data_IF_430292324623
#
_entry.id   IF_430292324623
#
_cell.length_a   1.000
_cell.length_b   1.000
_cell.length_c   1.000
_cell.angle_alpha   90.00
_cell.angle_beta   90.00
_cell.angle_gamma   90.00
#
_symmetry.space_group_name_H-M   'P 1'
#
loop_
_entity.id
_entity.type
_entity.pdbx_description
1 polymer ?
#
# COMPACT_ATOMS: atom_id res chain seq x y z
N UNK A 1 -13.04 -11.07 4.78
CA UNK A 1 -13.15 -10.43 5.99
C UNK A 1 -13.31 -11.39 7.21
N UNK A 2 -14.10 -11.71 7.95
CA UNK A 2 -14.57 -12.60 9.29
C UNK A 2 -13.31 -13.58 9.64
N UNK A 3 -12.84 -14.03 8.86
CA UNK A 3 -11.91 -15.37 8.67
C UNK A 3 -10.59 -14.98 8.63
N UNK A 4 -9.83 -13.67 8.36
CA UNK A 4 -8.41 -13.26 7.81
C UNK A 4 -8.60 -12.00 8.29
N UNK A 5 -8.91 -10.65 8.34
CA UNK A 5 -8.82 -9.60 9.06
C UNK A 5 -8.29 -10.13 10.80
N UNK A 6 -9.01 -10.67 11.65
CA UNK A 6 -9.03 -11.19 13.19
C UNK A 6 -7.55 -11.31 13.05
N UNK A 7 -6.52 -12.27 12.38
CA UNK A 7 -5.23 -13.02 12.35
C UNK A 7 -4.65 -12.37 11.87
N UNK A 8 -4.75 -11.14 11.40
CA UNK A 8 -4.19 -10.39 10.29
C UNK A 8 -2.68 -9.73 11.16
N UNK A 9 -1.31 -9.49 10.67
CA UNK A 9 -0.63 -8.59 11.73
C UNK A 9 -0.50 -7.18 10.81
N UNK A 10 -0.62 -7.45 9.15
CA UNK A 10 -0.91 -6.20 8.63
C UNK A 10 -1.87 -6.40 7.49
N UNK A 11 -2.88 -5.39 6.85
CA UNK A 11 -3.64 -5.36 6.13
C UNK A 11 -3.39 -4.31 5.19
N UNK A 12 -3.17 -4.62 3.71
CA UNK A 12 -2.53 -3.84 2.67
C UNK A 12 -3.39 -3.52 1.87
N UNK A 13 -4.91 -2.91 1.68
CA UNK A 13 -5.89 -2.35 1.21
C UNK A 13 -5.80 -1.23 0.23
N UNK A 14 -5.41 -1.63 -1.46
CA UNK A 14 -5.70 0.38 -2.05
C UNK A 14 -6.99 1.07 -1.78
N UNK A 15 -7.25 1.58 -2.08
CA UNK A 15 -8.39 2.72 -2.13
C UNK A 15 -9.74 1.93 -2.70
N UNK A 16 -9.93 1.50 -3.52
CA UNK A 16 -11.25 0.63 -3.45
C UNK A 16 -11.59 -0.25 -2.50
N UNK A 17 -10.84 -0.98 -2.10
CA UNK A 17 -11.08 -1.82 -1.04
C UNK A 17 -10.89 -1.42 -0.36
N UNK A 18 -10.20 -0.29 0.15
CA UNK A 18 -10.62 0.08 1.83
C UNK A 18 -12.11 0.43 1.52
N UNK A 19 -12.21 1.75 0.90
CA UNK A 19 -13.77 1.62 0.62
C UNK A 19 -14.77 0.84 1.13
N UNK A 20 -14.49 -0.44 0.05
CA UNK A 20 -15.86 -1.68 0.57
C UNK A 20 -15.06 -2.28 1.97
N UNK A 21 -13.78 -1.99 2.53
CA UNK A 21 -14.08 -2.59 3.75
C UNK A 21 -14.71 -1.75 4.90
N UNK A 22 -14.33 -0.17 4.83
CA UNK A 22 -14.44 0.39 5.43
C UNK A 22 -16.27 1.27 5.75
N UNK A 23 -16.48 1.30 4.75
CA UNK A 23 -18.00 1.44 4.09
C UNK A 23 -18.25 2.97 3.68
N UNK A 24 -16.84 3.89 3.89
CA UNK A 24 -16.53 4.88 3.51
C UNK A 24 -15.95 5.45 2.10
N UNK A 25 -16.32 6.69 1.63
CA UNK A 25 -15.36 7.09 0.58
C UNK A 25 -14.47 7.94 1.32
N UNK A 26 -13.33 7.82 0.00
CA UNK A 26 -11.93 8.24 0.29
C UNK A 26 -11.20 9.34 -0.53
N UNK A 27 -11.58 10.18 -0.19
CA UNK A 27 -11.22 11.54 -1.07
C UNK A 27 -9.98 12.14 -0.47
N UNK A 28 -9.98 12.12 0.42
CA UNK A 28 -8.95 12.82 1.11
C UNK A 28 -7.87 12.17 2.18
N UNK A 29 -6.89 12.71 2.31
CA UNK A 29 -6.05 11.44 3.76
C UNK A 29 -6.47 11.79 5.17
N UNK A 30 -7.29 12.60 5.62
CA UNK A 30 -8.37 12.10 6.47
C UNK A 30 -9.29 11.24 6.51
N UNK A 31 -10.01 11.57 5.01
CA UNK A 31 -10.73 10.29 5.09
C UNK A 31 -10.28 8.75 4.80
N UNK A 32 -8.89 9.16 4.73
CA UNK A 32 -7.78 7.57 4.52
C UNK A 32 -8.11 7.30 6.22
N UNK A 33 -7.44 7.92 6.60
CA UNK A 33 -7.62 7.72 7.94
C UNK A 33 -8.41 7.05 9.04
N UNK A 34 -9.78 8.35 8.45
CA UNK A 34 -11.04 7.44 9.20
C UNK A 34 -11.30 5.84 8.68
N UNK A 35 -11.10 5.84 7.28
CA UNK A 35 -11.50 4.38 6.91
C UNK A 35 -10.29 3.32 7.08
N UNK A 36 -8.79 3.61 7.99
CA UNK A 36 -7.63 3.04 8.00
C UNK A 36 -8.22 2.25 9.78
N UNK A 37 -9.04 3.56 10.55
CA UNK A 37 -9.64 3.11 11.93
C UNK A 37 -11.08 2.10 11.93
N UNK A 38 -11.24 2.20 11.03
CA UNK A 38 -12.73 1.52 10.64
C UNK A 38 -12.12 0.11 10.17
N UNK A 39 -11.36 -0.02 9.51
CA UNK A 39 -10.26 -1.26 8.98
C UNK A 39 -9.79 -2.40 10.20
N UNK A 40 -9.30 -1.15 11.23
CA UNK A 40 -8.41 -1.83 12.24
C UNK A 40 -9.50 -2.26 13.24
N UNK A 41 -10.49 -1.55 13.48
CA UNK A 41 -12.32 -2.18 14.13
C UNK A 41 -12.59 -3.79 14.11
N UNK A 42 -11.81 -4.22 12.38
CA UNK A 42 -12.59 -5.19 12.19
C UNK A 42 -11.16 -6.52 12.50
N UNK A 43 -10.13 -6.28 13.29
CA UNK A 43 -9.42 -6.62 13.78
C UNK A 43 -7.50 -7.25 13.48
N UNK A 44 -7.39 -6.10 12.42
CA UNK A 44 -6.19 -6.57 11.91
C UNK A 44 -5.15 -6.03 12.93
N UNK A 45 -3.92 -6.03 13.27
CA UNK A 45 -2.76 -5.33 13.67
C UNK A 45 -2.41 -4.20 14.12
N UNK A 46 -2.25 -4.08 12.42
CA UNK A 46 -2.18 -2.63 11.24
C UNK A 46 -2.83 -2.75 10.38
N UNK A 47 -3.17 -1.39 9.82
CA UNK A 47 -3.83 -1.37 8.11
C UNK A 47 -2.93 -0.60 7.69
N UNK A 48 -2.16 -0.80 6.45
CA UNK A 48 -1.36 0.50 5.22
C UNK A 48 -2.97 0.41 3.81
N UNK A 49 -3.58 1.36 3.79
CA UNK A 49 -4.06 1.41 2.97
C UNK A 49 -3.09 2.38 1.64
N UNK A 50 -2.81 2.18 0.40
CA UNK A 50 -2.35 1.82 -0.40
C UNK A 50 -3.12 3.32 -1.45
N UNK A 51 -2.24 4.62 -1.33
CA UNK A 51 -3.02 6.08 -1.93
C UNK A 51 -2.36 6.01 -3.88
N UNK A 52 -2.04 4.81 -4.23
CA UNK A 52 -1.88 5.47 -5.46
C UNK A 52 -3.18 5.28 -6.60
N UNK A 53 -4.25 5.09 -6.26
CA UNK A 53 -5.70 5.28 -6.44
C UNK A 53 -6.33 6.49 -5.95
N UNK A 54 -5.96 7.41 -5.51
CA UNK A 54 -6.40 8.58 -4.91
C UNK A 54 -6.45 10.01 -5.17
N UNK A 55 -7.08 10.25 -6.08
CA UNK A 55 -7.38 11.28 -7.37
C UNK A 55 -7.24 12.80 -6.31
N UNK A 56 -6.16 12.94 -6.38
CA UNK A 56 -6.25 14.84 -5.68
C UNK A 56 -5.26 15.37 -5.79
N UNK A 57 -4.70 14.87 -7.48
CA UNK A 57 -4.17 16.06 -8.15
C UNK A 57 -2.60 15.92 -7.76
N UNK A 58 -1.97 15.33 -6.29
CA UNK A 58 -0.84 15.51 -6.15
C UNK A 58 0.33 14.94 -6.67
N UNK A 59 1.13 15.02 -7.50
CA UNK A 59 2.53 14.62 -8.06
C UNK A 59 3.01 13.27 -6.99
N UNK A 60 2.30 13.34 -5.96
CA UNK A 60 2.67 11.81 -5.01
C UNK A 60 1.87 11.18 -4.72
N UNK A 61 2.33 9.42 -4.55
CA UNK A 61 1.75 8.62 -4.14
C UNK A 61 1.55 8.48 -2.73
N UNK A 62 0.64 9.06 -1.19
CA UNK A 62 0.82 8.71 0.13
C UNK A 62 0.28 7.41 0.48
N UNK A 63 0.67 6.88 0.88
CA UNK A 63 0.13 5.39 1.99
C UNK A 63 0.03 5.54 2.84
N UNK A 64 -0.45 5.68 4.25
CA UNK A 64 -1.14 5.39 5.28
C UNK A 64 -0.88 4.31 5.97
N UNK A 65 -0.28 4.08 6.83
CA UNK A 65 -0.04 3.04 7.81
C UNK A 65 -0.62 3.72 9.73
N UNK A 66 -1.44 2.68 10.20
CA UNK A 66 -2.03 3.10 11.07
C UNK A 66 -2.35 1.84 12.19
N UNK A 67 -1.44 1.63 12.98
CA UNK A 67 -1.37 0.61 14.42
C UNK A 67 -1.20 0.91 15.73
N UNK A 68 -1.14 0.41 16.65
CA UNK A 68 -0.53 0.42 18.13
C UNK A 68 0.54 1.94 18.12
N UNK A 69 1.77 2.08 17.22
CA UNK A 69 2.37 2.77 17.38
C UNK A 69 2.19 4.34 16.69
N UNK A 70 0.48 4.25 16.06
CA UNK A 70 0.10 5.32 15.90
C UNK A 70 -0.25 5.62 14.22
N UNK A 71 -0.35 6.55 13.74
CA UNK A 71 -0.27 7.12 12.36
C UNK A 71 0.43 7.33 11.70
N UNK A 72 1.29 6.66 10.35
CA UNK A 72 2.64 7.08 9.29
C UNK A 72 2.59 6.81 7.99
N UNK A 73 2.72 7.63 7.26
CA UNK A 73 2.14 8.60 6.40
C UNK A 73 3.65 7.99 5.03
N UNK A 74 3.56 7.74 4.14
CA UNK A 74 4.90 7.06 3.14
C UNK A 74 4.57 7.65 1.73
N UNK A 75 5.26 8.27 1.75
CA UNK A 75 4.89 9.38 0.20
C UNK A 75 6.18 9.48 -0.91
N UNK A 76 5.77 8.56 -2.45
CA UNK A 76 6.93 8.62 -3.33
C UNK A 76 6.21 9.27 -4.57
N UNK A 77 6.96 9.33 -5.52
CA UNK A 77 6.60 10.09 -6.97
C UNK A 77 5.85 9.18 -7.20
N UNK A 78 4.42 9.65 -8.09
CA UNK A 78 3.56 9.11 -8.66
C UNK A 78 3.87 8.93 -10.42
N UNK A 79 4.59 7.55 -10.74
CA UNK A 79 4.67 7.79 -12.21
C UNK A 79 3.32 7.41 -12.91
N UNK A 80 3.45 8.24 -14.08
CA UNK A 80 2.34 8.51 -15.11
C UNK A 80 2.72 7.21 -16.16
N UNK A 81 2.55 5.90 -15.30
CA UNK A 81 2.47 4.57 -16.73
C UNK A 81 1.76 3.91 -16.39
N UNK A 82 1.24 2.86 -17.61
CA UNK A 82 0.17 1.71 -17.58
C UNK A 82 1.31 0.46 -16.55
N UNK A 83 2.46 0.67 -16.82
CA UNK A 83 3.22 -0.36 -15.91
C UNK A 83 3.27 -0.86 -14.49
N UNK A 84 1.68 -1.03 -14.05
CA UNK A 84 1.70 -0.99 -12.56
C UNK A 84 0.72 -2.50 -11.96
N UNK A 85 1.02 -3.86 -13.25
CA UNK A 85 0.67 -4.72 -12.62
C UNK A 85 1.95 -5.72 -11.98
N UNK A 86 0.73 -6.31 -10.50
CA UNK A 86 1.55 -6.62 -9.63
C UNK A 86 1.97 -5.89 -8.42
N UNK A 87 1.78 -4.01 -9.09
CA UNK A 87 2.47 -3.46 -7.58
C UNK A 87 1.52 -4.18 -6.23
N UNK A 88 0.70 -3.92 -6.17
CA UNK A 88 -0.06 -4.19 -4.71
C UNK A 88 0.36 -5.80 -4.40
N UNK A 89 0.68 -6.66 -5.23
CA UNK A 89 0.87 -8.12 -4.72
C UNK A 89 2.95 -7.48 -4.60
N UNK A 90 3.51 -7.20 -5.21
CA UNK A 90 5.05 -7.25 -4.78
C UNK A 90 5.05 -5.97 -3.57
N UNK A 91 4.14 -5.29 -3.53
CA UNK A 91 4.55 -4.25 -1.95
C UNK A 91 4.43 -5.15 -1.12
N UNK A 92 3.30 -6.06 -0.83
CA UNK A 92 2.71 -7.45 0.40
C UNK A 92 3.96 -8.00 0.42
N UNK A 93 4.50 -7.90 -0.37
CA UNK A 93 5.43 -9.30 -0.51
C UNK A 93 6.69 -8.85 -0.17
N UNK A 94 7.02 -7.83 -0.25
CA UNK A 94 8.27 -7.02 -0.10
C UNK A 94 8.36 -6.49 1.81
N UNK A 95 7.19 -6.40 2.04
CA UNK A 95 6.60 -6.02 3.56
C UNK A 95 6.97 -7.46 4.83
N UNK A 96 5.93 -8.44 3.80
CA UNK A 96 6.61 -10.05 4.67
C UNK A 96 8.27 -10.36 4.44
N UNK A 97 8.39 -9.56 3.35
CA UNK A 97 9.90 -10.22 3.51
C UNK A 97 11.04 -9.23 4.30
N UNK A 98 10.30 -8.50 4.30
CA UNK A 98 11.09 -7.08 5.60
C UNK A 98 10.58 -7.77 6.75
N UNK A 99 9.44 -7.63 7.08
CA UNK A 99 8.92 -8.58 8.38
C UNK A 99 9.72 -9.70 8.68
N UNK A 100 10.02 -10.43 7.87
CA UNK A 100 11.12 -11.69 7.97
C UNK A 100 12.09 -11.77 8.59
N UNK A 101 12.52 -10.39 7.96
CA UNK A 101 14.24 -10.03 8.03
C UNK A 101 14.02 -9.73 9.26
N UNK A 102 13.24 -9.41 10.18
CA UNK A 102 13.62 -8.71 11.36
C UNK A 102 13.14 -7.61 11.41
N UNK A 103 12.72 -6.36 10.36
CA UNK A 103 12.79 -5.41 10.60
C UNK A 103 11.44 -4.97 10.75
N UNK A 104 11.38 -3.74 11.79
CA UNK A 104 10.23 -3.15 12.54
C UNK A 104 9.26 -2.67 11.29
N UNK A 105 7.61 -3.01 11.69
CA UNK A 105 6.41 -3.31 10.51
C UNK A 105 6.81 -1.56 9.85
N UNK A 106 7.20 -0.53 10.10
CA UNK A 106 6.99 1.01 9.57
C UNK A 106 8.34 0.68 9.11
N UNK A 107 9.50 0.35 9.26
CA UNK A 107 10.89 0.02 8.07
C UNK A 107 10.21 -0.83 7.07
N UNK A 108 9.88 -1.98 7.48
CA UNK A 108 9.41 -2.78 6.31
C UNK A 108 8.77 -1.79 5.36
N UNK A 109 7.47 -1.73 5.55
CA UNK A 109 6.47 -0.28 4.61
C UNK A 109 7.95 0.68 3.95
N UNK A 110 8.71 0.94 4.89
CA UNK A 110 9.08 2.18 4.20
C UNK A 110 10.31 2.02 3.26
N UNK A 111 11.29 0.38 3.11
CA UNK A 111 11.66 -0.29 2.67
C UNK A 111 10.75 -0.64 1.19
N UNK A 112 9.67 -1.72 1.23
CA UNK A 112 9.05 -1.99 0.23
C UNK A 112 8.67 -0.71 -0.81
N UNK A 113 7.85 0.61 -0.01
CA UNK A 113 7.84 1.25 -0.88
C UNK A 113 8.77 2.11 -1.60
N UNK A 114 10.38 2.26 -1.07
CA UNK A 114 10.84 2.15 -2.11
C UNK A 114 11.39 1.55 -3.33
N UNK A 115 11.18 0.16 -2.92
CA UNK A 115 11.38 -0.66 -3.60
C UNK A 115 10.46 -0.85 -4.88
N UNK A 116 8.71 -1.17 -4.32
CA UNK A 116 7.96 -0.62 -5.74
C UNK A 116 8.07 0.43 -6.46
N UNK A 117 8.20 1.65 -5.68
CA UNK A 117 8.77 2.56 -6.19
C UNK A 117 9.44 2.83 -7.52
N UNK A 118 10.82 2.30 -7.77
CA UNK A 118 12.15 1.75 -7.90
C UNK A 118 11.31 0.85 -8.99
N UNK A 119 10.86 -0.18 -8.59
CA UNK A 119 10.13 -1.45 -9.90
C UNK A 119 9.06 -0.64 -10.41
N UNK A 120 8.40 0.19 -9.99
CA UNK A 120 7.62 0.85 -11.14
C UNK A 120 8.13 1.80 -12.09
N UNK A 121 9.34 2.64 -11.36
CA UNK A 121 10.29 3.73 -12.25
C UNK A 121 10.83 2.67 -13.84
N UNK A 122 11.22 1.58 -13.35
CA UNK A 122 12.38 1.05 -14.28
C UNK A 122 11.50 0.10 -14.92
N UNK A 123 10.54 0.08 -15.09
CA UNK A 123 9.08 -0.97 -15.36
C UNK A 123 9.58 -1.42 -17.11
N UNK A 124 10.06 -2.94 -17.42
CA UNK A 124 10.41 -3.20 -18.79
C UNK A 124 9.50 -2.51 -20.09
N UNK A 125 8.46 -2.12 -20.14
CA UNK A 125 8.11 -1.91 -21.04
C UNK A 125 7.32 -3.04 -21.66
N UNK A 126 6.85 -4.00 -21.50
CA UNK A 126 6.49 -5.36 -21.23
C UNK A 126 4.92 -5.34 -22.13
N UNK A 127 4.43 -6.18 -22.90
CA UNK A 127 3.10 -6.15 -23.45
C UNK A 127 2.66 -5.29 -23.95
N UNK A 128 1.22 -5.24 -24.74
CA UNK A 128 0.39 -3.99 -25.00
C UNK A 128 -0.11 -3.53 -23.79
N UNK A 129 -0.72 -3.97 -22.83
CA UNK A 129 -1.46 -3.77 -21.66
C UNK A 129 -0.79 -3.64 -20.54
N UNK A 130 -1.33 -3.48 -18.92
CA UNK A 130 -0.94 -3.33 -18.61
C UNK A 130 0.10 -4.08 -17.89
N UNK A 131 1.55 -3.71 -18.34
CA UNK A 131 2.47 -4.49 -18.34
C UNK A 131 2.99 -4.78 -16.69
N UNK A 132 4.34 -5.74 -16.57
CA UNK A 132 4.84 -6.23 -15.12
C UNK A 132 5.80 -4.59 -14.65
N UNK A 133 6.03 -5.09 -13.57
CA UNK A 133 7.42 -4.29 -12.71
C UNK A 133 8.63 -4.77 -12.72
N UNK A 134 9.64 -4.35 -12.78
CA UNK A 134 11.45 -4.62 -12.92
C UNK A 134 11.42 -4.59 -11.26
N UNK A 135 11.48 -6.16 -11.12
CA UNK A 135 11.83 -7.04 -10.09
C UNK A 135 13.24 -6.91 -9.53
N UNK A 136 14.17 -6.48 -10.30
CA UNK A 136 15.20 -6.80 -9.88
C UNK A 136 15.96 -4.25 -9.98
N UNK A 137 14.82 -4.36 -9.41
CA UNK A 137 15.07 -3.16 -9.07
C UNK A 137 16.10 -2.97 -7.76
N UNK A 138 16.77 -2.06 -7.99
CA UNK A 138 17.75 -2.02 -6.98
C UNK A 138 17.75 -0.62 -5.53
#
# INVERSE_FOLDING_TARGET
VRRLLPHAELVTPNVPEAEDLSGLEIRSLDAMAEAARRILDLGPQAVLIKGGHLEDGSSESVDLLLGEEGERRFASQRYNTRHTHGAGCTYSAAITAGLAKGLALADAVAAAKRYVSEAIATAPGLGAGAGPLNHHAE
#
